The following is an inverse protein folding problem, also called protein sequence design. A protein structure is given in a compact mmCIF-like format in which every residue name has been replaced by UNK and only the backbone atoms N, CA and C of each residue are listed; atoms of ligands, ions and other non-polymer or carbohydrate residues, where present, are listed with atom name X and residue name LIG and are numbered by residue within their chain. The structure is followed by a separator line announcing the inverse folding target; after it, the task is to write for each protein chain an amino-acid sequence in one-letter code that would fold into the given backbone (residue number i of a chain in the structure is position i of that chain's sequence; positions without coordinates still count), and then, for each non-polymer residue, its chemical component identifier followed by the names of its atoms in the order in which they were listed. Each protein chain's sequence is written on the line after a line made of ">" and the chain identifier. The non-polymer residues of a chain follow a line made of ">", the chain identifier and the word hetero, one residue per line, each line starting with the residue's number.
data_IF_877138936538
#
_entry.id   IF_877138936538
#
_cell.length_a   1.000
_cell.length_b   1.000
_cell.length_c   1.000
_cell.angle_alpha   90.00
_cell.angle_beta   90.00
_cell.angle_gamma   90.00
#
_symmetry.space_group_name_H-M   'P 1'
#
loop_
_entity.id
_entity.type
_entity.pdbx_description
1 polymer ?
#
# COMPACT_ATOMS: atom_id res chain seq x y z
N UNK A 1 8.89 71.19 -41.67
CA UNK A 1 8.16 70.94 -43.48
C UNK A 1 7.91 69.43 -43.67
N UNK A 2 6.64 69.34 -43.68
CA UNK A 2 6.03 68.34 -44.52
C UNK A 2 6.60 67.04 -44.27
N UNK A 3 5.79 66.12 -44.00
CA UNK A 3 5.00 65.32 -44.66
C UNK A 3 5.63 63.57 -45.07
N UNK A 4 5.02 62.46 -45.33
CA UNK A 4 3.80 61.98 -45.50
C UNK A 4 4.46 60.62 -45.27
N UNK A 5 3.34 59.56 -44.82
CA UNK A 5 2.59 58.81 -45.10
C UNK A 5 3.37 57.54 -45.97
N UNK A 6 3.39 56.19 -45.72
CA UNK A 6 3.12 55.13 -46.85
C UNK A 6 2.29 53.79 -45.31
N UNK A 7 1.39 53.14 -45.75
CA UNK A 7 1.43 52.39 -45.15
C UNK A 7 1.87 50.64 -45.91
N UNK A 8 2.37 49.68 -44.97
CA UNK A 8 1.74 48.42 -45.75
C UNK A 8 1.50 47.03 -44.86
N UNK A 9 0.97 46.70 -44.24
CA UNK A 9 -0.18 45.88 -44.04
C UNK A 9 1.13 44.77 -43.18
N UNK A 10 0.95 44.15 -42.11
CA UNK A 10 1.06 43.35 -41.41
C UNK A 10 0.42 41.90 -41.77
N UNK A 11 0.99 41.06 -41.51
CA UNK A 11 0.14 39.54 -41.72
C UNK A 11 0.39 39.03 -40.22
N UNK A 12 -0.62 38.77 -39.87
CA UNK A 12 -1.15 38.17 -37.93
C UNK A 12 -0.64 36.58 -38.14
N UNK A 13 0.50 36.20 -37.34
CA UNK A 13 1.12 35.26 -36.35
C UNK A 13 -0.06 35.10 -35.10
N UNK A 14 -0.86 33.95 -35.50
CA UNK A 14 -1.65 33.63 -34.33
C UNK A 14 -0.41 32.75 -33.56
N UNK A 15 -0.21 32.96 -32.64
CA UNK A 15 0.16 31.88 -31.41
C UNK A 15 -0.95 31.65 -30.40
N UNK A 16 -1.03 30.16 -31.39
CA UNK A 16 -1.88 29.63 -30.33
C UNK A 16 -1.35 28.87 -29.09
N UNK A 17 -1.56 29.26 -27.51
CA UNK A 17 -1.09 29.20 -26.55
C UNK A 17 -1.86 27.92 -26.49
N UNK A 18 -1.57 26.64 -26.27
CA UNK A 18 -1.98 25.41 -26.17
C UNK A 18 -2.28 26.13 -23.94
N UNK A 19 -3.32 25.68 -24.09
CA UNK A 19 -3.98 25.55 -22.84
C UNK A 19 -3.75 24.28 -22.26
N UNK A 20 -3.04 23.74 -21.46
CA UNK A 20 -3.17 22.64 -21.46
C UNK A 20 -4.08 22.74 -20.03
N UNK A 21 -5.07 21.85 -20.37
CA UNK A 21 -6.41 21.46 -19.78
C UNK A 21 -6.36 21.13 -18.24
N UNK A 22 -6.18 21.41 -17.03
CA UNK A 22 -6.19 21.03 -15.89
C UNK A 22 -6.77 19.97 -16.22
N UNK A 23 -6.30 18.54 -15.61
CA UNK A 23 -7.25 17.51 -16.01
C UNK A 23 -8.41 16.97 -14.61
N UNK A 24 -9.33 17.14 -14.96
CA UNK A 24 -10.71 16.88 -14.41
C UNK A 24 -10.26 15.89 -13.00
N UNK A 25 -10.42 15.91 -11.77
CA UNK A 25 -10.03 15.34 -10.55
C UNK A 25 -11.27 14.04 -10.73
N UNK A 26 -10.07 12.78 -11.17
CA UNK A 26 -10.94 11.59 -11.51
C UNK A 26 -11.80 11.32 -10.15
N UNK A 27 -13.07 11.14 -10.81
CA UNK A 27 -14.04 10.52 -9.56
C UNK A 27 -13.51 9.26 -9.15
N UNK A 28 -14.41 9.20 -8.05
CA UNK A 28 -14.04 7.65 -7.21
C UNK A 28 -14.71 6.40 -7.92
N UNK A 29 -14.68 6.21 -9.38
CA UNK A 29 -15.08 5.24 -9.68
C UNK A 29 -14.14 4.40 -10.04
N UNK A 30 -14.35 3.46 -8.70
CA UNK A 30 -13.32 2.21 -9.09
C UNK A 30 -13.99 1.57 -10.10
N UNK A 31 -13.30 0.62 -11.40
CA UNK A 31 -14.26 0.08 -12.29
C UNK A 31 -15.18 -1.06 -11.53
N UNK A 32 -16.51 -1.07 -11.58
CA UNK A 32 -16.72 -2.20 -10.73
C UNK A 32 -17.70 -2.99 -11.87
N UNK A 33 -17.04 -3.20 -13.28
CA UNK A 33 -17.13 -3.81 -14.22
C UNK A 33 -17.24 -5.31 -13.87
N UNK A 34 -17.62 -5.99 -13.66
CA UNK A 34 -17.72 -7.40 -13.84
C UNK A 34 -17.55 -8.97 -12.26
N UNK A 35 -17.33 -8.17 -11.21
CA UNK A 35 -17.58 -8.82 -10.00
C UNK A 35 -19.06 -9.20 -10.02
N UNK A 36 -19.45 -10.31 -9.26
CA UNK A 36 -21.05 -10.55 -9.34
C UNK A 36 -21.22 -9.66 -7.25
N UNK A 37 -22.36 -9.09 -7.76
CA UNK A 37 -23.49 -8.77 -6.76
C UNK A 37 -22.68 -7.88 -6.15
N UNK A 38 -23.83 -6.81 -5.54
CA UNK A 38 -23.28 -5.54 -5.05
C UNK A 38 -23.70 -5.46 -3.27
N UNK A 39 -23.04 -6.92 -3.11
CA UNK A 39 -23.39 -7.14 -1.46
C UNK A 39 -22.34 -8.03 -1.08
N UNK A 40 -21.55 -8.43 -1.88
CA UNK A 40 -19.98 -9.43 -1.79
C UNK A 40 -19.06 -8.70 -1.02
N UNK A 41 -18.71 -8.93 0.43
CA UNK A 41 -18.22 -8.55 1.25
C UNK A 41 -16.36 -8.79 1.30
N UNK A 42 -16.30 -9.63 0.04
CA UNK A 42 -15.43 -10.38 -0.35
C UNK A 42 -14.68 -9.26 -1.35
N UNK A 43 -15.13 -8.25 -1.95
CA UNK A 43 -14.79 -6.78 -2.42
C UNK A 43 -14.14 -5.95 -1.60
N UNK A 44 -13.90 -6.26 -0.33
CA UNK A 44 -13.27 -5.64 0.82
C UNK A 44 -12.06 -5.94 1.28
N UNK A 45 -11.71 -7.18 0.83
CA UNK A 45 -10.57 -8.03 1.05
C UNK A 45 -9.71 -8.37 0.34
N UNK A 46 -8.68 -7.89 0.39
CA UNK A 46 -7.20 -8.78 -0.16
C UNK A 46 -6.30 -9.81 0.08
N UNK A 47 -5.62 -10.37 -0.47
CA UNK A 47 -4.46 -11.01 0.47
C UNK A 47 -3.45 -10.40 -0.44
N UNK A 48 -2.26 -10.72 0.51
CA UNK A 48 -1.32 -10.40 0.53
C UNK A 48 0.06 -11.27 0.50
N UNK A 49 0.98 -11.43 -0.36
CA UNK A 49 2.01 -12.55 -0.74
C UNK A 49 3.15 -12.22 0.28
N UNK A 50 2.71 -11.93 1.22
CA UNK A 50 3.58 -12.05 2.83
C UNK A 50 2.80 -13.12 3.64
N UNK A 51 1.44 -13.37 3.20
CA UNK A 51 1.27 -14.64 3.85
C UNK A 51 1.52 -16.11 3.66
N UNK A 52 2.31 -15.94 2.80
CA UNK A 52 2.76 -16.97 1.79
C UNK A 52 4.13 -16.93 1.50
N UNK A 53 4.93 -15.64 2.78
CA UNK A 53 6.06 -15.61 2.04
C UNK A 53 6.99 -17.13 2.11
N UNK A 54 7.04 -17.67 3.25
CA UNK A 54 7.75 -19.39 3.41
C UNK A 54 7.81 -19.88 1.92
N UNK A 55 6.81 -19.49 0.81
CA UNK A 55 6.72 -20.42 -0.38
C UNK A 55 7.84 -19.24 -1.83
N UNK A 56 8.02 -18.41 -1.08
CA UNK A 56 9.21 -17.52 -2.02
C UNK A 56 10.14 -17.64 -1.75
N UNK A 57 11.27 -17.46 -2.53
CA UNK A 57 12.59 -17.81 -2.52
C UNK A 57 13.18 -16.48 -1.89
N UNK A 58 12.87 -15.63 -2.41
CA UNK A 58 13.90 -14.06 -1.50
C UNK A 58 13.26 -14.30 -0.37
N UNK A 59 11.92 -14.48 0.37
CA UNK A 59 11.29 -14.82 1.98
C UNK A 59 11.41 -15.95 2.79
N UNK A 60 11.97 -16.87 2.09
CA UNK A 60 11.79 -18.01 2.44
C UNK A 60 13.18 -18.41 3.55
N UNK A 61 12.81 -18.67 4.70
CA UNK A 61 14.02 -19.13 6.02
C UNK A 61 14.30 -19.83 5.65
N UNK A 62 16.12 -20.02 6.18
CA UNK A 62 16.72 -21.35 5.49
C UNK A 62 15.91 -22.35 6.47
N UNK A 63 15.17 -21.79 7.78
CA UNK A 63 15.06 -23.15 8.51
C UNK A 63 13.27 -23.69 7.99
N UNK A 64 12.82 -22.81 6.81
CA UNK A 64 11.23 -23.31 6.26
C UNK A 64 10.97 -24.86 6.24
N UNK A 65 10.65 -25.78 6.88
CA UNK A 65 10.66 -26.98 6.36
C UNK A 65 9.09 -27.16 5.47
N UNK A 66 8.62 -26.11 5.08
CA UNK A 66 7.08 -26.44 4.99
C UNK A 66 6.97 -27.40 3.39
N UNK A 67 6.16 -27.92 3.22
CA UNK A 67 6.25 -28.61 1.89
C UNK A 67 5.63 -28.13 0.44
N UNK A 68 6.03 -28.20 -0.28
CA UNK A 68 5.16 -27.94 -1.40
C UNK A 68 6.29 -27.42 -2.24
N UNK A 69 5.73 -26.64 -3.69
CA UNK A 69 6.90 -26.33 -4.44
C UNK A 69 6.64 -24.85 -4.51
N UNK A 70 7.60 -23.74 -4.79
CA UNK A 70 8.12 -22.67 -4.59
C UNK A 70 6.68 -22.07 -5.70
N UNK A 71 6.18 -20.86 -4.89
CA UNK A 71 5.74 -19.79 -5.77
C UNK A 71 6.60 -18.97 -6.94
N UNK A 72 6.05 -18.36 -7.61
CA UNK A 72 6.34 -17.52 -8.97
C UNK A 72 4.93 -16.51 -8.48
N UNK A 73 5.33 -15.10 -8.32
CA UNK A 73 4.37 -13.98 -8.46
C UNK A 73 3.35 -13.89 -9.91
N UNK A 74 4.25 -14.55 -10.92
CA UNK A 74 3.37 -14.42 -11.87
C UNK A 74 1.68 -15.36 -12.08
N UNK A 75 2.03 -16.67 -11.01
CA UNK A 75 1.01 -17.55 -10.90
C UNK A 75 0.02 -16.85 -9.82
N UNK A 76 0.48 -16.17 -8.60
CA UNK A 76 -0.27 -15.71 -7.59
C UNK A 76 -1.95 -15.02 -7.69
N UNK A 77 -2.02 -14.58 -8.97
CA UNK A 77 -3.45 -13.79 -8.98
C UNK A 77 -4.34 -15.03 -9.31
N UNK A 78 -3.79 -15.85 -10.44
CA UNK A 78 -5.06 -16.79 -10.48
C UNK A 78 -5.30 -17.94 -9.45
N UNK A 79 -4.17 -18.33 -9.07
CA UNK A 79 -4.17 -19.38 -7.84
C UNK A 79 -5.26 -18.55 -6.83
N UNK A 80 -5.20 -17.02 -6.38
CA UNK A 80 -5.58 -16.71 -5.50
C UNK A 80 -7.26 -16.69 -5.37
N UNK A 81 -7.28 -16.25 -7.10
CA UNK A 81 -9.07 -16.23 -7.60
C UNK A 81 -9.34 -17.36 -7.60
N UNK A 82 -9.04 -18.51 -7.65
CA UNK A 82 -9.57 -20.14 -7.90
C UNK A 82 -9.68 -20.33 -6.34
N UNK A 83 -8.43 -20.31 -5.76
CA UNK A 83 -8.87 -21.27 -4.25
C UNK A 83 -9.50 -20.49 -3.43
N UNK A 84 -9.35 -18.71 -3.11
CA UNK A 84 -9.69 -18.21 -2.03
C UNK A 84 -11.28 -17.01 -2.64
N UNK A 85 -11.42 -17.32 -4.30
CA UNK A 85 -12.69 -15.98 -4.74
C UNK A 85 -12.16 -14.59 -4.25
N UNK A 86 -10.90 -14.30 -4.42
CA UNK A 86 -10.57 -12.74 -3.88
C UNK A 86 -9.43 -12.47 -4.92
N UNK A 87 -10.03 -11.11 -5.43
CA UNK A 87 -9.72 -10.93 -6.53
C UNK A 87 -9.26 -9.22 -6.24
N UNK A 88 -8.81 -8.94 -5.15
CA UNK A 88 -7.59 -8.25 -4.59
C UNK A 88 -6.64 -8.57 -4.06
N UNK A 89 -5.43 -8.31 -4.59
CA UNK A 89 -3.97 -8.68 -4.20
C UNK A 89 -3.16 -7.46 -3.79
N UNK A 90 -2.33 -7.76 -3.08
CA UNK A 90 -0.97 -6.49 -1.91
C UNK A 90 0.21 -7.81 -2.65
N UNK A 91 1.09 -7.68 -3.27
CA UNK A 91 2.51 -7.66 -3.46
C UNK A 91 3.65 -6.82 -2.82
N UNK A 92 4.38 -7.94 -2.24
CA UNK A 92 5.62 -7.81 -1.73
C UNK A 92 6.65 -7.44 -2.46
N UNK A 93 7.51 -6.55 -2.59
CA UNK A 93 8.66 -5.92 -3.41
C UNK A 93 9.71 -7.10 -3.67
N UNK A 94 10.01 -7.63 -2.68
CA UNK A 94 10.37 -8.91 -2.82
C UNK A 94 10.41 -10.50 -3.59
N UNK A 95 9.24 -10.10 -3.89
CA UNK A 95 8.54 -11.00 -4.72
C UNK A 95 8.45 -11.26 -5.67
N UNK A 96 8.86 -9.85 -6.78
CA UNK A 96 8.86 -9.59 -7.70
C UNK A 96 10.13 -10.16 -8.09
N UNK A 97 9.82 -11.08 -9.42
CA UNK A 97 11.34 -11.82 -9.93
C UNK A 97 11.78 -11.31 -10.82
N UNK A 98 11.02 -9.88 -11.28
CA UNK A 98 11.82 -9.13 -12.08
C UNK A 98 11.33 -7.67 -12.22
N UNK A 99 11.69 -6.44 -12.38
CA UNK A 99 10.98 -5.39 -12.63
C UNK A 99 11.21 -4.76 -13.97
N UNK A 100 11.66 -6.05 -14.71
CA UNK A 100 11.53 -5.08 -16.38
C UNK A 100 10.63 -4.89 -16.91
N UNK A 101 10.49 -4.25 -18.02
CA UNK A 101 9.26 -4.15 -18.18
C UNK A 101 8.24 -5.01 -19.22
N UNK A 102 9.02 -5.62 -20.14
CA UNK A 102 8.61 -7.19 -20.43
C UNK A 102 8.18 -7.95 -18.71
N UNK A 103 8.96 -8.13 -17.80
CA UNK A 103 8.09 -8.82 -16.57
C UNK A 103 6.87 -8.08 -15.93
N UNK A 104 6.49 -6.60 -16.10
CA UNK A 104 5.54 -6.28 -15.10
C UNK A 104 4.61 -6.10 -16.31
N UNK A 105 4.60 -6.44 -18.02
CA UNK A 105 3.56 -6.64 -18.73
C UNK A 105 2.94 -7.55 -18.43
N UNK A 106 3.54 -9.22 -18.06
CA UNK A 106 3.23 -10.38 -17.98
C UNK A 106 2.33 -10.21 -16.74
N UNK A 107 2.84 -9.93 -15.51
CA UNK A 107 2.27 -9.83 -14.68
C UNK A 107 0.61 -9.03 -14.66
N UNK A 108 0.47 -8.24 -15.31
CA UNK A 108 -0.62 -6.93 -15.75
C UNK A 108 -1.54 -7.68 -16.32
N UNK A 109 -0.86 -8.60 -17.62
CA UNK A 109 -1.95 -9.32 -17.85
C UNK A 109 -2.21 -10.61 -17.22
N UNK A 110 -1.44 -11.33 -16.33
CA UNK A 110 -1.90 -12.43 -15.73
C UNK A 110 -2.83 -11.88 -14.02
N UNK A 111 -2.67 -10.52 -13.56
CA UNK A 111 -3.40 -9.61 -12.81
C UNK A 111 -5.21 -9.73 -13.96
N UNK A 112 -4.78 -9.41 -14.99
CA UNK A 112 -6.34 -9.03 -16.33
C UNK A 112 -7.07 -10.05 -16.61
N UNK A 113 -6.33 -11.39 -16.33
CA UNK A 113 -6.94 -12.88 -17.26
C UNK A 113 -7.02 -13.03 -15.93
N UNK A 114 -7.64 -13.29 -14.65
CA UNK A 114 -7.41 -13.71 -13.10
C UNK A 114 -8.68 -12.85 -12.85
N UNK A 115 -8.87 -11.47 -13.42
CA UNK A 115 -9.74 -10.48 -12.96
C UNK A 115 -9.11 -9.62 -11.85
N UNK A 116 -8.21 -9.59 -11.64
CA UNK A 116 -7.34 -9.12 -10.09
C UNK A 116 -6.85 -8.11 -10.32
N UNK A 117 -7.19 -7.18 -9.33
CA UNK A 117 -6.66 -5.93 -9.08
C UNK A 117 -5.59 -5.71 -7.63
N UNK A 118 -4.29 -5.28 -8.25
CA UNK A 118 -3.21 -4.84 -6.87
C UNK A 118 -3.65 -3.31 -6.51
N UNK A 119 -3.68 -3.67 -4.93
CA UNK A 119 -4.42 -2.62 -4.20
C UNK A 119 -2.91 -1.88 -3.22
N UNK A 120 -1.79 -2.80 -3.22
CA UNK A 120 -0.65 -1.70 -2.60
C UNK A 120 0.64 -2.95 -2.96
N UNK A 121 1.42 -2.17 -3.00
CA UNK A 121 2.61 -2.31 -2.84
C UNK A 121 3.76 -1.96 -1.99
N UNK A 122 4.00 -3.15 -0.65
CA UNK A 122 5.22 -3.11 0.22
C UNK A 122 6.21 -3.07 0.07
N UNK A 123 6.64 -1.83 -0.17
CA UNK A 123 8.17 -1.78 -0.57
C UNK A 123 9.76 -1.85 0.87
N UNK A 124 9.77 -3.18 0.49
CA UNK A 124 11.06 -3.72 1.31
C UNK A 124 12.28 -3.75 0.86
N UNK A 125 12.70 -2.43 0.80
CA UNK A 125 14.30 -3.13 -0.58
C UNK A 125 14.74 -2.26 0.75
N UNK A 126 16.35 -2.72 0.20
CA UNK A 126 17.50 -2.25 0.99
C UNK A 126 17.77 -0.61 1.29
N UNK A 127 17.41 0.17 0.50
CA UNK A 127 17.64 1.44 0.56
C UNK A 127 16.78 2.18 1.43
N UNK A 128 15.10 1.50 1.85
CA UNK A 128 14.85 1.82 2.88
C UNK A 128 15.12 1.40 4.05
N UNK A 129 16.29 0.50 4.21
CA UNK A 129 16.71 -0.31 5.55
C UNK A 129 17.57 0.54 5.88
N UNK A 130 18.81 0.96 4.98
CA UNK A 130 20.25 1.15 5.13
C UNK A 130 20.00 2.71 6.01
N UNK A 131 20.80 2.54 6.99
CA UNK A 131 21.08 3.69 7.90
C UNK A 131 19.95 3.56 8.73
N UNK A 132 19.09 4.92 8.53
CA UNK A 132 17.65 5.38 9.18
C UNK A 132 16.77 5.63 8.26
N UNK A 133 17.57 4.76 7.01
CA UNK A 133 16.22 5.12 5.88
C UNK A 133 15.86 6.32 5.37
N UNK A 134 14.79 6.38 5.17
CA UNK A 134 13.58 7.45 5.07
C UNK A 134 13.66 8.75 5.89
N UNK A 135 14.24 8.37 7.80
CA UNK A 135 14.49 9.34 8.69
C UNK A 135 15.46 9.62 8.85
N UNK A 136 16.85 9.09 7.86
CA UNK A 136 18.30 9.67 8.17
C UNK A 136 18.42 10.79 8.42
N UNK A 137 19.17 11.29 9.19
CA UNK A 137 19.69 12.71 8.76
C UNK A 137 20.72 13.13 7.82
N UNK A 138 21.09 12.04 7.43
CA UNK A 138 22.47 12.44 6.11
C UNK A 138 20.98 12.02 5.22
N UNK A 139 21.26 13.52 4.33
CA UNK A 139 20.82 13.55 2.86
C UNK A 139 20.92 12.63 2.23
N UNK A 140 22.25 12.02 2.02
CA UNK A 140 22.49 10.87 1.23
C UNK A 140 21.85 9.60 1.16
N UNK A 141 21.35 9.33 2.53
CA UNK A 141 21.24 8.29 2.65
C UNK A 141 19.63 8.23 2.52
N UNK A 142 19.17 9.42 2.75
CA UNK A 142 17.47 9.51 2.36
C UNK A 142 17.45 9.75 0.61
N UNK A 143 17.98 10.45 0.19
CA UNK A 143 17.56 10.70 -1.15
C UNK A 143 18.30 8.65 -2.19
N UNK A 144 18.71 8.28 -1.39
CA UNK A 144 19.24 6.77 -1.98
C UNK A 144 17.38 6.02 -1.52
N UNK A 145 16.84 6.56 -0.34
CA UNK A 145 15.50 5.64 -0.33
C UNK A 145 14.57 6.47 -1.01
N UNK A 146 14.31 7.51 -0.96
CA UNK A 146 13.56 8.18 -1.99
C UNK A 146 13.81 7.70 -3.52
N UNK A 147 14.74 8.16 -3.87
CA UNK A 147 14.53 7.35 -5.29
C UNK A 147 14.35 6.03 -5.90
N UNK A 148 14.48 5.02 -4.66
CA UNK A 148 14.29 3.50 -4.81
C UNK A 148 13.01 3.45 -4.78
N UNK A 149 12.30 4.13 -3.26
CA UNK A 149 10.60 4.38 -3.19
C UNK A 149 9.99 4.87 -4.77
N UNK A 150 10.33 5.91 -5.20
CA UNK A 150 10.12 6.74 -6.26
C UNK A 150 10.33 5.62 -7.65
N UNK A 151 11.12 4.59 -7.50
CA UNK A 151 10.93 3.48 -8.35
C UNK A 151 9.64 2.82 -8.88
N UNK A 152 9.60 2.18 -7.51
CA UNK A 152 8.50 1.26 -6.90
C UNK A 152 7.13 1.99 -7.02
N UNK A 153 7.30 3.12 -6.72
CA UNK A 153 5.68 4.42 -7.09
C UNK A 153 5.33 4.00 -8.50
N UNK A 154 6.41 4.25 -9.33
CA UNK A 154 6.53 4.24 -11.25
C UNK A 154 6.00 2.81 -11.07
N UNK A 155 6.10 1.95 -10.97
CA UNK A 155 5.66 0.45 -11.08
C UNK A 155 4.85 -0.07 -10.30
N UNK A 156 4.00 0.42 -9.16
CA UNK A 156 2.57 0.92 -8.94
C UNK A 156 1.60 1.31 -9.61
N UNK A 157 2.35 2.43 -10.37
CA UNK A 157 1.19 3.53 -11.46
C UNK A 157 1.43 2.63 -12.72
N UNK A 158 2.42 1.48 -13.46
CA UNK A 158 2.40 0.82 -14.26
C UNK A 158 1.24 0.04 -14.20
N UNK A 159 1.69 -1.45 -12.97
CA UNK A 159 0.67 -2.15 -12.58
C UNK A 159 -0.61 -1.63 -12.32
N UNK A 160 -1.01 -0.24 -11.83
CA UNK A 160 -2.36 0.18 -11.59
C UNK A 160 -2.94 0.32 -10.57
N UNK A 161 -1.80 0.15 -9.19
CA UNK A 161 -2.24 -0.23 -7.92
C UNK A 161 -2.58 1.26 -7.13
N UNK A 162 -3.41 1.01 -6.36
CA UNK A 162 -3.75 2.38 -5.64
C UNK A 162 -2.58 3.03 -4.36
N UNK A 163 -1.93 2.03 -3.66
CA UNK A 163 -0.68 2.64 -3.33
C UNK A 163 0.35 1.26 -3.70
N UNK A 164 0.89 2.69 -2.74
CA UNK A 164 2.84 1.86 -2.36
C UNK A 164 2.88 2.27 -0.80
N UNK A 165 3.60 1.14 0.28
CA UNK A 165 3.81 1.15 1.20
C UNK A 165 5.46 1.55 1.13
N UNK A 166 5.54 2.27 1.96
CA UNK A 166 7.12 2.92 2.29
C UNK A 166 7.31 3.13 3.95
N UNK A 167 7.98 2.22 4.59
CA UNK A 167 8.41 2.22 5.69
C UNK A 167 9.40 3.49 6.23
N UNK A 168 9.29 4.47 6.85
CA UNK A 168 10.17 5.17 7.37
C UNK A 168 11.64 5.10 8.16
N UNK A 169 11.87 3.72 8.03
CA UNK A 169 12.61 3.62 8.89
C UNK A 169 13.02 3.86 10.11
N UNK A 170 14.06 4.02 10.92
CA UNK A 170 14.70 4.82 12.20
C UNK A 170 14.01 5.77 12.46
N UNK A 171 12.87 5.92 12.52
CA UNK A 171 12.36 7.22 12.43
C UNK A 171 12.18 7.64 14.13
N UNK A 172 12.63 9.23 14.50
CA UNK A 172 13.35 9.68 15.73
C UNK A 172 11.99 10.47 16.51
N UNK A 173 11.36 10.44 17.73
CA UNK A 173 10.27 11.64 18.02
C UNK A 173 10.88 12.31 18.06
N UNK A 174 11.82 12.90 18.65
CA UNK A 174 12.47 13.82 19.07
C UNK A 174 12.80 15.30 17.15
N UNK A 175 13.33 14.14 16.74
CA UNK A 175 13.38 14.93 15.29
C UNK A 175 12.62 14.88 13.99
N UNK A 176 11.33 14.82 13.67
CA UNK A 176 10.47 13.78 12.84
C UNK A 176 10.73 14.66 11.11
N UNK A 177 11.31 16.04 11.37
CA UNK A 177 11.69 16.67 10.03
C UNK A 177 12.55 16.04 9.18
N UNK A 178 13.60 15.26 9.30
CA UNK A 178 14.04 14.56 7.56
C UNK A 178 12.86 13.40 7.33
N UNK A 179 12.10 13.08 7.82
CA UNK A 179 10.74 12.04 8.02
C UNK A 179 9.80 12.84 7.23
N UNK A 180 9.30 13.67 7.82
CA UNK A 180 8.11 14.78 7.00
C UNK A 180 8.86 15.08 6.03
N UNK A 181 9.84 15.87 5.52
CA UNK A 181 10.40 16.18 4.40
C UNK A 181 10.44 14.95 3.17
N UNK A 182 11.05 13.80 3.58
CA UNK A 182 11.28 12.18 2.88
C UNK A 182 9.42 12.55 2.41
N UNK A 183 8.35 12.33 3.28
CA UNK A 183 7.03 11.78 2.70
C UNK A 183 6.20 13.47 2.12
N UNK A 184 7.16 14.39 2.19
CA UNK A 184 6.76 15.57 1.82
C UNK A 184 6.94 15.08 0.40
N UNK A 185 7.89 14.48 -0.24
CA UNK A 185 8.61 14.51 -1.62
C UNK A 185 8.39 13.33 -1.96
N UNK A 186 7.86 12.37 -1.47
CA UNK A 186 7.15 11.00 -2.24
C UNK A 186 5.90 10.89 -2.14
N UNK A 187 4.66 12.03 -1.60
CA UNK A 187 3.50 12.42 -1.82
C UNK A 187 2.88 12.91 -2.97
N UNK A 188 3.84 14.32 -2.80
CA UNK A 188 3.75 14.97 -4.38
C UNK A 188 4.35 14.21 -5.47
N UNK A 189 5.26 13.10 -5.61
CA UNK A 189 5.30 12.19 -6.57
C UNK A 189 4.32 11.32 -6.86
N UNK A 190 3.92 10.28 -5.76
CA UNK A 190 2.84 9.63 -5.94
C UNK A 190 1.80 9.92 -6.52
N UNK A 191 1.46 11.28 -5.56
CA UNK A 191 0.38 12.11 -6.57
C UNK A 191 0.04 12.42 -7.92
N UNK A 192 1.31 12.80 -8.65
CA UNK A 192 1.58 12.90 -9.92
C UNK A 192 1.06 11.70 -10.53
N UNK A 193 1.44 10.74 -10.39
CA UNK A 193 1.19 9.35 -10.85
C UNK A 193 -0.07 8.76 -10.64
N UNK A 194 -0.82 9.20 -9.80
CA UNK A 194 -1.95 8.85 -9.15
C UNK A 194 -1.98 7.38 -8.42
N UNK A 195 -0.75 7.73 -7.50
CA UNK A 195 -0.18 6.26 -6.03
C UNK A 195 -0.43 7.27 -4.87
N UNK A 196 -1.27 6.69 -4.24
CA UNK A 196 -0.82 6.70 -2.81
C UNK A 196 0.40 6.41 -2.35
N UNK A 197 1.08 7.21 -1.06
CA UNK A 197 2.23 6.65 -0.83
C UNK A 197 1.91 6.24 1.21
N UNK A 198 2.06 5.28 1.34
CA UNK A 198 1.38 5.16 2.83
C UNK A 198 2.53 4.22 3.67
N UNK A 199 1.89 4.55 4.91
CA UNK A 199 2.98 4.16 6.31
C UNK A 199 2.22 2.94 7.29
N UNK A 200 2.90 1.79 7.24
CA UNK A 200 2.09 1.15 8.40
C UNK A 200 2.85 1.34 9.87
N UNK A 201 2.01 0.94 10.78
CA UNK A 201 2.73 1.01 12.02
C UNK A 201 3.63 -0.52 11.90
N UNK A 202 4.38 -0.55 11.72
CA UNK A 202 5.24 -1.67 11.23
C UNK A 202 6.63 -2.02 12.53
N UNK A 203 6.43 -2.49 13.58
CA UNK A 203 7.48 -2.34 14.67
C UNK A 203 8.12 -0.69 14.92
N UNK A 204 8.91 -0.86 15.94
CA UNK A 204 9.77 0.62 16.70
C UNK A 204 8.20 1.14 17.03
N UNK A 205 9.02 2.50 17.07
CA UNK A 205 8.25 3.58 16.76
C UNK A 205 6.86 4.06 16.83
N UNK A 206 6.18 3.70 15.16
CA UNK A 206 5.44 3.60 14.65
C UNK A 206 4.21 2.52 15.94
N UNK A 207 4.61 1.77 15.73
CA UNK A 207 3.89 1.00 16.48
C UNK A 207 3.72 0.84 18.03
N UNK A 208 4.88 1.25 19.25
CA UNK A 208 4.95 1.59 20.26
C UNK A 208 4.37 2.95 20.49
N UNK A 209 4.74 3.86 19.97
CA UNK A 209 3.69 5.17 19.72
C UNK A 209 3.23 5.85 18.17
N UNK A 210 2.00 5.29 18.53
CA UNK A 210 1.22 5.77 17.29
C UNK A 210 1.01 6.89 16.74
N UNK A 211 1.04 7.90 18.25
CA UNK A 211 1.31 9.20 18.25
C UNK A 211 2.38 10.17 17.42
N UNK A 212 2.74 8.96 17.36
CA UNK A 212 4.25 10.13 16.17
C UNK A 212 4.00 9.82 14.68
N UNK A 213 2.81 8.59 14.55
CA UNK A 213 2.89 8.53 13.19
C UNK A 213 1.88 9.74 13.05
N UNK A 214 1.02 9.85 13.63
CA UNK A 214 0.25 11.31 13.85
C UNK A 214 0.80 12.57 13.16
N UNK A 215 1.47 12.64 14.43
CA UNK A 215 2.66 13.76 14.14
C UNK A 215 3.69 13.98 12.73
N UNK A 216 3.60 12.84 12.12
CA UNK A 216 4.23 12.66 10.55
C UNK A 216 3.40 13.34 9.73
N UNK A 217 1.78 12.40 9.99
CA UNK A 217 0.92 12.81 9.32
C UNK A 217 0.44 14.22 8.64
N UNK A 218 0.12 14.66 9.93
CA UNK A 218 0.23 16.30 10.01
C UNK A 218 1.00 16.81 9.93
N UNK A 219 2.57 16.71 9.91
CA UNK A 219 3.88 17.21 9.38
C UNK A 219 3.94 16.86 7.75
N UNK A 220 3.17 16.14 7.58
CA UNK A 220 3.54 15.49 5.97
C UNK A 220 2.25 17.12 4.65
N UNK A 221 1.32 17.16 5.58
CA UNK A 221 -0.25 17.98 5.10
C UNK A 221 -1.58 17.74 5.70
N UNK A 222 -2.31 18.37 5.81
CA UNK A 222 -3.41 18.47 6.20
C UNK A 222 -4.71 17.51 6.08
N UNK A 223 -4.20 17.02 4.30
CA UNK A 223 -5.41 16.30 3.46
C UNK A 223 -4.07 14.97 3.54
N UNK A 224 -3.21 14.64 4.31
CA UNK A 224 -2.44 13.31 4.01
C UNK A 224 -3.29 12.08 4.50
N UNK A 225 -3.48 11.07 3.76
CA UNK A 225 -4.49 10.23 4.09
C UNK A 225 -2.76 9.00 4.06
N UNK A 226 -2.34 9.03 4.48
CA UNK A 226 -1.33 8.04 4.14
C UNK A 226 -1.01 6.83 5.71
N UNK A 227 -2.02 6.37 6.31
CA UNK A 227 -2.04 5.49 7.01
C UNK A 227 -2.13 4.39 6.40
N UNK A 228 -1.78 3.14 6.78
CA UNK A 228 -1.98 1.57 6.71
C UNK A 228 -2.08 1.34 8.11
N UNK A 229 -3.03 1.11 8.74
CA UNK A 229 -3.34 0.16 10.16
C UNK A 229 -3.30 -0.50 9.62
N UNK A 230 -2.32 -1.82 11.14
CA UNK A 230 -1.78 -2.93 10.63
C UNK A 230 -2.32 -3.48 12.21
N UNK A 231 -3.34 -4.60 12.10
CA UNK A 231 -4.03 -5.16 13.19
C UNK A 231 -3.44 -5.70 14.45
N UNK A 232 -1.49 -5.80 14.53
CA UNK A 232 -1.31 -6.93 14.67
C UNK A 232 0.24 -6.25 15.67
N UNK A 233 0.45 -5.53 14.97
CA UNK A 233 1.56 -5.25 14.81
C UNK A 233 1.88 -3.78 16.39
N UNK A 234 1.38 -3.52 17.46
CA UNK A 234 1.32 -3.35 18.58
C UNK A 234 1.33 -3.87 20.04
N UNK A 235 2.36 -3.83 20.65
CA UNK A 235 2.97 -4.67 21.66
C UNK A 235 1.59 -5.11 22.71
N UNK A 236 0.76 -4.28 22.50
CA UNK A 236 -0.65 -4.84 23.76
C UNK A 236 -1.98 -4.14 23.23
N UNK A 237 -2.98 -4.71 23.91
CA UNK A 237 -4.09 -4.87 23.48
C UNK A 237 -4.62 -3.20 23.45
N UNK A 238 -4.03 -2.18 24.99
CA UNK A 238 -4.26 -0.66 24.94
C UNK A 238 -3.69 -0.10 24.29
N UNK A 239 -2.41 -0.28 23.74
CA UNK A 239 -1.54 0.52 22.97
C UNK A 239 -2.55 -0.11 21.15
N UNK A 240 -2.60 -0.93 21.03
CA UNK A 240 -3.93 -1.34 19.50
C UNK A 240 -4.69 -0.72 19.44
N UNK A 241 -5.82 -0.64 20.63
CA UNK A 241 -6.73 0.19 20.43
C UNK A 241 -6.57 1.86 19.91
N UNK A 242 -5.69 2.30 21.13
CA UNK A 242 -5.18 3.24 20.89
C UNK A 242 -5.08 3.70 19.55
N UNK A 243 -4.30 2.96 19.23
CA UNK A 243 -3.57 3.57 18.01
C UNK A 243 -4.26 2.94 16.45
N UNK A 244 -5.30 1.85 16.99
CA UNK A 244 -6.00 1.87 16.04
C UNK A 244 -7.12 3.39 15.22
N UNK A 245 -7.58 3.92 16.72
CA UNK A 245 -8.31 4.91 16.58
C UNK A 245 -7.73 6.10 16.27
N UNK A 246 -6.05 5.82 16.57
CA UNK A 246 -5.64 6.90 15.82
C UNK A 246 -5.17 7.35 14.72
N UNK A 247 -5.25 5.89 13.62
CA UNK A 247 -4.37 6.05 12.68
C UNK A 247 -5.88 5.51 11.72
N UNK A 248 -6.97 5.26 11.99
CA UNK A 248 -8.18 5.05 10.65
C UNK A 248 -8.30 5.92 10.23
N UNK A 249 -8.76 7.39 10.91
CA UNK A 249 -9.07 8.41 10.62
C UNK A 249 -7.68 9.49 9.10
N UNK A 250 -6.82 8.36 9.15
CA UNK A 250 -5.49 8.73 7.97
C UNK A 250 -6.01 7.66 6.64
N UNK A 251 -6.01 6.69 7.41
CA UNK A 251 -6.47 5.40 6.45
C UNK A 251 -7.51 5.52 5.38
N UNK A 252 -6.88 5.67 4.16
CA UNK A 252 -7.90 5.17 3.06
C UNK A 252 -7.69 4.22 1.99
N UNK A 253 -7.04 3.89 1.99
CA UNK A 253 -6.73 2.71 0.61
C UNK A 253 -6.61 1.12 1.44
N UNK A 254 -5.77 0.60 2.05
CA UNK A 254 -6.10 -0.31 2.99
C UNK A 254 -5.84 -0.60 4.52
N UNK A 255 -5.54 -1.67 4.93
CA UNK A 255 -5.14 -1.64 5.91
C UNK A 255 -4.72 -3.09 6.43
N UNK A 256 -3.98 -3.99 7.08
CA UNK A 256 -3.69 -4.94 7.40
C UNK A 256 -4.44 -5.81 8.33
N UNK A 257 -5.69 -6.73 7.81
CA UNK A 257 -6.07 -7.72 8.99
C UNK A 257 -5.03 -8.77 9.21
N UNK A 258 -3.94 -9.25 10.16
CA UNK A 258 -3.34 -10.17 10.43
C UNK A 258 -4.04 -11.19 10.97
N UNK A 259 -3.49 -12.12 10.62
CA UNK A 259 -4.21 -13.29 11.08
C UNK A 259 -2.85 -14.11 11.98
N UNK A 260 -2.62 -14.34 13.22
CA UNK A 260 -1.60 -15.17 13.97
C UNK A 260 -2.23 -17.05 14.83
N UNK A 261 -2.92 -16.76 15.29
CA UNK A 261 -3.15 -18.04 15.73
C UNK A 261 -4.94 -18.22 15.95
N UNK A 262 -5.41 -19.47 15.76
CA UNK A 262 -6.99 -19.58 15.85
C UNK A 262 -7.24 -20.65 16.86
N UNK A 263 -8.58 -20.38 17.48
CA UNK A 263 -8.68 -21.46 17.95
C UNK A 263 -9.95 -22.74 17.20
N UNK A 264 -10.58 -23.42 18.02
CA UNK A 264 -10.85 -24.67 16.83
C UNK A 264 -12.50 -24.16 16.64
N UNK A 265 -12.68 -22.66 16.78
CA UNK A 265 -14.43 -21.98 16.29
C UNK A 265 -13.56 -21.06 15.45
N UNK A 266 -12.09 -21.11 14.84
CA UNK A 266 -11.71 -20.33 13.99
C UNK A 266 -11.56 -18.81 14.31
N UNK A 267 -11.46 -18.46 15.48
CA UNK A 267 -11.28 -16.94 15.85
C UNK A 267 -9.83 -16.65 16.60
N UNK A 268 -9.56 -15.68 15.80
CA UNK A 268 -8.14 -15.54 16.29
C UNK A 268 -8.03 -15.21 18.21
N UNK A 269 -6.78 -15.62 18.29
CA UNK A 269 -6.76 -15.30 20.03
C UNK A 269 -5.24 -14.85 20.48
N UNK A 270 -4.38 -14.13 19.51
CA UNK A 270 -2.99 -13.19 20.03
C UNK A 270 -3.78 -11.72 20.19
N UNK A 271 -5.09 -11.87 19.78
CA UNK A 271 -5.20 -10.40 19.88
C UNK A 271 -7.28 -10.04 19.34
N UNK A 272 -8.12 -8.92 20.37
CA UNK A 272 -9.37 -8.90 19.84
C UNK A 272 -9.51 -8.47 18.32
N UNK A 273 -9.14 -9.43 17.40
CA UNK A 273 -9.73 -9.00 16.11
C UNK A 273 -11.33 -8.42 15.94
N UNK A 274 -12.25 -8.83 16.57
CA UNK A 274 -13.66 -8.14 16.45
C UNK A 274 -13.60 -6.96 17.03
N UNK A 275 -12.54 -6.39 17.88
CA UNK A 275 -12.39 -4.62 18.53
C UNK A 275 -11.55 -4.37 17.49
N UNK A 276 -11.17 -4.64 16.86
CA UNK A 276 -10.11 -3.93 15.85
C UNK A 276 -10.98 -3.29 14.32
N UNK A 277 -12.09 -4.58 13.87
CA UNK A 277 -12.74 -3.88 12.84
C UNK A 277 -13.88 -3.29 13.37
N UNK A 278 -14.51 -3.41 14.68
CA UNK A 278 -15.23 -2.28 15.41
C UNK A 278 -14.71 -1.13 15.24
N UNK A 279 -13.43 -0.85 15.78
CA UNK A 279 -12.33 0.48 15.47
C UNK A 279 -12.39 0.86 14.35
N UNK A 280 -12.10 0.52 13.33
CA UNK A 280 -12.38 0.53 11.71
C UNK A 280 -13.53 0.92 11.01
N UNK A 281 -14.77 0.28 11.64
CA UNK A 281 -15.90 0.67 11.11
C UNK A 281 -16.23 2.21 11.74
N UNK A 282 -16.33 1.86 13.20
CA UNK A 282 -16.33 3.39 13.68
C UNK A 282 -15.48 4.96 12.67
N UNK A 283 -14.77 4.12 12.71
CA UNK A 283 -13.58 5.58 11.99
C UNK A 283 -14.30 5.97 10.81
N UNK A 284 -15.33 4.87 9.93
CA UNK A 284 -15.57 4.99 8.84
C UNK A 284 -15.25 4.45 7.45
N UNK A 285 -14.14 3.39 7.84
CA UNK A 285 -13.03 2.97 6.96
C UNK A 285 -13.67 2.03 5.79
N UNK A 286 -13.47 2.87 4.25
CA UNK A 286 -14.66 2.17 3.14
C UNK A 286 -13.34 1.36 2.62
N UNK A 287 -12.02 1.50 2.89
CA UNK A 287 -10.88 0.64 1.90
C UNK A 287 -10.72 -1.21 2.46
N UNK A 288 -9.55 -1.30 1.90
CA UNK A 288 -9.39 -3.10 1.70
C UNK A 288 -8.80 -3.24 2.52
N UNK A 289 -9.43 -4.29 3.52
CA UNK A 289 -8.75 -5.06 4.53
C UNK A 289 -7.74 -6.37 3.53
N UNK A 290 -6.23 -6.19 3.81
CA UNK A 290 -6.00 -6.88 3.21
C UNK A 290 -5.16 -7.70 3.79
N UNK A 291 -5.58 -9.33 3.92
CA UNK A 291 -4.73 -10.86 4.43
C UNK A 291 -3.49 -10.50 4.09
N UNK A 292 -3.34 -10.86 6.03
CA UNK A 292 -1.60 -11.26 6.54
C UNK A 292 -1.38 -12.16 7.45
N UNK A 293 -0.74 -13.49 7.02
CA UNK A 293 -1.10 -14.46 7.83
C UNK A 293 0.20 -14.99 8.26
N UNK A 294 0.70 -14.54 9.60
CA UNK A 294 2.21 -14.41 9.70
C UNK A 294 2.05 -15.78 11.14
N UNK A 295 1.33 -16.50 11.65
CA UNK A 295 1.11 -17.61 12.47
C UNK A 295 1.95 -18.87 12.04
N UNK A 296 1.76 -19.94 12.85
CA UNK A 296 2.37 -21.20 12.88
C UNK A 296 1.66 -21.88 11.67
N UNK A 297 2.28 -23.21 11.22
CA UNK A 297 1.32 -24.01 10.69
C UNK A 297 1.44 -23.80 8.84
N UNK A 298 0.33 -24.22 8.55
CA UNK A 298 -0.43 -24.14 7.13
C UNK A 298 -0.54 -22.57 6.80
N UNK A 299 0.29 -22.22 5.90
CA UNK A 299 -0.41 -20.47 5.48
C UNK A 299 -1.81 -20.42 4.63
N UNK A 300 -1.71 -21.75 3.85
CA UNK A 300 -2.90 -21.78 3.21
C UNK A 300 -4.57 -21.37 3.84
N UNK A 301 -4.35 -22.68 5.14
CA UNK A 301 -5.13 -22.42 6.18
C UNK A 301 -5.53 -21.63 6.53
N UNK A 302 -4.44 -20.86 7.16
CA UNK A 302 -4.12 -19.10 8.06
C UNK A 302 -4.51 -18.41 7.34
N UNK A 303 -4.39 -18.55 6.42
CA UNK A 303 -4.73 -17.23 5.09
C UNK A 303 -7.25 -17.55 4.77
N UNK A 304 -7.01 -18.84 4.92
CA UNK A 304 -8.42 -19.17 4.81
C UNK A 304 -9.60 -18.67 6.30
N UNK A 305 -8.43 -19.26 7.79
CA UNK A 305 -9.29 -18.83 8.69
C UNK A 305 -9.38 -16.86 9.29
N UNK A 306 -8.14 -16.43 8.73
CA UNK A 306 -8.62 -15.07 8.56
C UNK A 306 -9.75 -14.47 7.55
N UNK A 307 -9.78 -15.02 6.77
CA UNK A 307 -10.73 -14.90 5.74
C UNK A 307 -12.10 -14.75 6.07
N UNK A 308 -12.33 -16.13 6.89
CA UNK A 308 -13.62 -16.33 6.97
C UNK A 308 -13.82 -15.24 8.47
N UNK A 309 -12.85 -15.42 9.26
CA UNK A 309 -13.39 -14.18 10.60
C UNK A 309 -13.41 -12.89 9.71
N UNK A 310 -12.51 -12.50 9.02
CA UNK A 310 -13.26 -10.80 8.34
C UNK A 310 -14.59 -11.26 7.37
N UNK A 311 -15.04 -12.19 7.22
CA UNK A 311 -16.00 -12.00 6.31
C UNK A 311 -17.65 -12.09 7.08
N UNK A 312 -17.00 -12.92 8.92
CA UNK A 312 -18.41 -12.81 9.74
C UNK A 312 -17.98 -11.48 10.37
N UNK A 313 -17.35 -10.62 10.26
CA UNK A 313 -16.85 -9.20 10.54
C UNK A 313 -17.38 -7.94 9.74
N UNK A 314 -16.94 -8.30 8.09
CA UNK A 314 -17.41 -6.98 7.20
C UNK A 314 -19.32 -7.43 7.32
#
# INVERSE_FOLDING_TARGET
>A
MRRRDFLARTAGGLAAVAMVRAGEPRRDTAPDAGIPGAGDKRRRIAISTWSLHQYFSATRGKSSALPGEMLELLDFPAMIADRYKIHHLEFVAPHFGSVEPSYLKDLKERLTKAHSHLVNIPVDIPELHKGGGLSDPDDTVRAAGIAGAKKWIDIGAELGTRAVRCDPGRMKPENLAPTIDSYKQLAAYGKAKGVDVIIENHGGVGSERPEELVKLFQGVGQDFKGALPDFANFPDEPTRERGLKLLFPYARVVCHAKGLEFDAQGNETRFNFPKCMEISKQAGFQGIYSIEFEGPGDPYLGVQKTLDELLRHL
#
